data_IF_977910775980
#
_entry.id   IF_977910775980
#
_cell.length_a   1.000
_cell.length_b   1.000
_cell.length_c   1.000
_cell.angle_alpha   90.00
_cell.angle_beta   90.00
_cell.angle_gamma   90.00
#
_symmetry.space_group_name_H-M   'P 1'
#
loop_
_entity.id
_entity.type
_entity.pdbx_description
1 polymer ?
#
# COMPACT_ATOMS: atom_id res chain seq x y z
N UNK A 1 59.49 -24.49 10.07
CA UNK A 1 58.23 -23.91 9.46
C UNK A 1 57.29 -25.10 9.04
N UNK A 2 56.37 -25.91 10.09
CA UNK A 2 55.59 -27.02 9.65
C UNK A 2 54.95 -26.27 8.44
N UNK A 3 54.69 -26.65 7.36
CA UNK A 3 53.55 -26.99 6.06
C UNK A 3 52.66 -27.47 6.47
N UNK A 4 51.59 -27.26 7.13
CA UNK A 4 50.47 -28.02 7.40
C UNK A 4 49.73 -27.82 6.44
N UNK A 5 50.43 -29.11 5.30
CA UNK A 5 48.92 -29.30 4.13
C UNK A 5 47.60 -29.79 4.66
N UNK A 6 46.77 -29.37 4.42
CA UNK A 6 45.41 -29.99 4.66
C UNK A 6 45.33 -30.90 3.82
N UNK A 7 45.10 -32.30 4.35
CA UNK A 7 44.54 -33.36 3.77
C UNK A 7 42.92 -33.08 2.90
N UNK A 8 42.79 -33.60 1.88
CA UNK A 8 42.28 -33.50 0.60
C UNK A 8 40.48 -33.92 1.37
N UNK A 9 40.56 -34.64 2.70
CA UNK A 9 39.47 -35.00 3.67
C UNK A 9 39.24 -33.21 4.39
N UNK A 10 39.96 -33.02 4.44
CA UNK A 10 39.61 -31.58 5.72
C UNK A 10 39.67 -30.71 4.84
N UNK A 11 39.73 -30.39 3.62
CA UNK A 11 39.45 -29.68 2.83
C UNK A 11 37.81 -29.38 2.25
N UNK A 12 37.83 -30.78 2.23
CA UNK A 12 36.69 -31.04 1.61
C UNK A 12 35.03 -30.54 3.02
N UNK A 13 35.61 -31.17 3.88
CA UNK A 13 35.36 -30.95 5.36
C UNK A 13 35.01 -29.46 6.00
N UNK A 14 36.26 -28.95 5.02
CA UNK A 14 36.00 -27.21 5.34
C UNK A 14 35.20 -26.31 4.77
N UNK A 15 35.25 -26.86 2.92
CA UNK A 15 34.05 -26.18 2.31
C UNK A 15 32.85 -26.70 2.61
N UNK A 16 32.45 -27.54 3.05
CA UNK A 16 31.47 -28.09 3.70
C UNK A 16 30.76 -27.40 4.93
N UNK A 17 31.62 -27.15 5.78
CA UNK A 17 31.30 -26.26 6.36
C UNK A 17 30.85 -24.31 6.32
N UNK A 18 31.86 -24.28 5.26
CA UNK A 18 31.40 -22.93 4.87
C UNK A 18 30.24 -22.75 4.30
N UNK A 19 30.53 -23.76 2.94
CA UNK A 19 28.39 -23.59 2.50
C UNK A 19 27.60 -24.06 3.62
N UNK A 20 27.42 -24.52 4.49
CA UNK A 20 26.45 -24.70 6.14
C UNK A 20 26.71 -23.23 6.46
N UNK A 21 27.89 -22.29 6.76
CA UNK A 21 27.66 -21.32 7.62
C UNK A 21 26.66 -20.12 6.06
N UNK A 22 27.17 -20.20 5.11
CA UNK A 22 26.69 -19.23 3.85
C UNK A 22 24.78 -19.93 4.28
N UNK A 23 24.78 -20.82 3.81
CA UNK A 23 23.33 -21.25 3.74
C UNK A 23 22.60 -21.13 5.35
N UNK A 24 23.16 -20.88 6.70
CA UNK A 24 22.48 -20.46 7.68
C UNK A 24 22.64 -19.17 7.73
N UNK A 25 23.24 -18.63 7.43
CA UNK A 25 22.95 -17.02 6.92
C UNK A 25 22.18 -16.22 6.27
N UNK A 26 22.09 -17.36 5.30
CA UNK A 26 20.73 -16.62 4.27
C UNK A 26 19.16 -16.95 4.61
N UNK A 27 19.30 -18.39 5.11
CA UNK A 27 18.42 -18.71 6.56
C UNK A 27 17.79 -17.63 7.60
N UNK A 28 18.77 -17.00 7.92
CA UNK A 28 18.56 -15.91 9.48
C UNK A 28 18.10 -14.61 8.61
N UNK A 29 18.78 -14.48 7.63
CA UNK A 29 18.31 -12.81 6.59
C UNK A 29 16.78 -13.27 6.68
N UNK A 30 16.63 -14.52 5.35
CA UNK A 30 14.95 -14.40 5.55
C UNK A 30 14.30 -14.86 6.51
N UNK A 31 14.50 -15.60 7.71
CA UNK A 31 13.65 -15.31 8.58
C UNK A 31 13.48 -14.15 9.50
N UNK A 32 14.67 -13.61 9.63
CA UNK A 32 14.64 -11.88 10.35
C UNK A 32 13.50 -11.20 9.46
N UNK A 33 13.53 -11.13 7.79
CA UNK A 33 12.68 -10.21 6.91
C UNK A 33 11.62 -10.70 6.59
N UNK A 34 11.10 -11.86 6.98
CA UNK A 34 10.33 -12.25 6.58
C UNK A 34 9.96 -12.61 4.86
N UNK A 35 11.07 -12.48 3.81
CA UNK A 35 11.16 -12.41 2.65
C UNK A 35 11.86 -13.60 1.92
N UNK A 36 11.90 -14.79 1.00
CA UNK A 36 12.61 -15.30 0.58
C UNK A 36 13.85 -14.87 -0.49
N UNK A 37 13.27 -13.97 -1.00
CA UNK A 37 14.47 -12.46 -1.84
C UNK A 37 14.24 -11.31 -1.43
N UNK A 38 15.69 -11.16 -0.79
CA UNK A 38 15.84 -9.62 -0.32
C UNK A 38 16.37 -8.55 -0.87
N UNK A 39 17.18 -9.30 -2.47
CA UNK A 39 17.62 -8.30 -3.20
C UNK A 39 18.19 -8.84 -4.21
N UNK A 40 17.94 -8.00 -5.28
CA UNK A 40 17.86 -8.43 -6.99
C UNK A 40 19.33 -9.03 -7.17
N UNK A 41 20.00 -9.56 -6.37
CA UNK A 41 21.27 -10.36 -6.56
C UNK A 41 20.80 -12.27 -6.54
N UNK A 42 19.93 -12.01 -5.63
CA UNK A 42 19.21 -13.30 -4.55
C UNK A 42 18.24 -14.05 -6.11
N UNK A 43 17.20 -13.22 -6.41
CA UNK A 43 16.53 -13.57 -7.54
C UNK A 43 16.42 -12.59 -8.22
N UNK A 44 16.60 -11.79 -9.37
CA UNK A 44 16.33 -9.96 -10.47
C UNK A 44 14.59 -10.34 -10.29
N UNK A 45 14.30 -11.45 -11.54
CA UNK A 45 13.04 -11.28 -12.09
C UNK A 45 11.76 -11.44 -10.57
N UNK A 46 12.15 -12.19 -9.51
CA UNK A 46 11.67 -11.94 -8.29
C UNK A 46 11.23 -10.87 -7.52
N UNK A 47 12.43 -9.90 -7.41
CA UNK A 47 12.40 -9.39 -6.85
C UNK A 47 11.96 -8.05 -7.17
N UNK A 48 12.59 -7.79 -9.16
CA UNK A 48 11.81 -6.55 -9.30
C UNK A 48 10.13 -6.95 -9.90
N UNK A 49 9.54 -7.85 -9.58
CA UNK A 49 8.06 -7.88 -10.15
C UNK A 49 7.04 -7.62 -8.64
N UNK A 50 8.25 -8.52 -7.02
CA UNK A 50 7.70 -7.62 -5.78
C UNK A 50 7.47 -6.28 -5.83
N UNK A 51 9.16 -5.71 -6.03
CA UNK A 51 8.87 -4.30 -6.14
C UNK A 51 8.04 -3.51 -6.99
N UNK A 52 7.12 -3.61 -7.99
CA UNK A 52 6.23 -3.50 -9.20
C UNK A 52 5.06 -4.00 -8.31
N UNK A 53 4.51 -4.78 -7.83
CA UNK A 53 3.58 -4.96 -6.84
C UNK A 53 3.48 -4.42 -5.45
N UNK A 54 4.68 -3.79 -5.03
CA UNK A 54 4.55 -2.99 -3.62
C UNK A 54 4.22 -1.72 -4.34
N UNK A 55 4.74 -0.83 -5.30
CA UNK A 55 4.60 0.23 -5.75
C UNK A 55 2.90 0.31 -6.34
N UNK A 56 2.31 -0.73 -7.03
CA UNK A 56 1.44 -0.75 -7.36
C UNK A 56 0.53 -0.92 -6.18
N UNK A 57 0.73 -1.47 -5.33
CA UNK A 57 -0.56 -1.50 -3.73
C UNK A 57 -0.09 0.36 -3.58
N UNK A 58 0.67 0.76 -3.13
CA UNK A 58 1.27 2.01 -2.88
C UNK A 58 0.29 2.93 -3.75
N UNK A 59 -0.08 3.07 -5.23
CA UNK A 59 -0.87 3.59 -5.83
C UNK A 59 -2.19 3.57 -5.86
N UNK A 60 -2.57 2.05 -5.63
CA UNK A 60 -3.95 1.73 -5.19
C UNK A 60 -4.25 2.60 -3.62
N UNK A 61 -3.27 2.27 -2.95
CA UNK A 61 -3.68 2.79 -1.50
C UNK A 61 -4.00 5.06 -1.61
N UNK A 62 -3.08 5.33 -2.30
CA UNK A 62 -3.14 6.44 -2.92
C UNK A 62 -4.61 6.81 -3.57
N UNK A 63 -5.03 5.95 -4.24
CA UNK A 63 -6.29 6.45 -5.58
C UNK A 63 -7.90 6.10 -4.10
N UNK A 64 -7.32 5.32 -2.95
CA UNK A 64 -8.80 5.00 -2.38
C UNK A 64 -8.58 5.93 -1.55
N UNK A 65 -7.78 6.87 -1.18
CA UNK A 65 -7.66 8.01 -0.49
C UNK A 65 -8.60 9.63 -1.09
N UNK A 66 -7.93 8.85 -2.52
CA UNK A 66 -8.36 10.52 -3.39
C UNK A 66 -9.66 10.03 -3.53
N UNK A 67 -10.42 9.06 -3.51
CA UNK A 67 -11.59 8.45 -3.94
C UNK A 67 -12.58 8.94 -2.58
N UNK A 68 -11.89 8.84 -1.03
CA UNK A 68 -12.35 8.91 -0.02
C UNK A 68 -12.77 10.81 -0.10
N UNK A 69 -11.93 11.29 -0.50
CA UNK A 69 -11.46 12.66 0.09
C UNK A 69 -13.35 13.44 -1.53
N UNK A 70 -13.05 12.94 -2.55
CA UNK A 70 -14.24 12.68 -3.96
C UNK A 70 -15.19 12.59 -3.02
N UNK A 71 -15.46 11.22 -2.67
CA UNK A 71 -16.96 11.33 -1.68
C UNK A 71 -17.26 12.44 -0.83
N UNK A 72 -16.21 12.78 -0.17
CA UNK A 72 -16.52 13.83 0.89
C UNK A 72 -16.83 15.04 0.35
N UNK A 73 -16.13 15.83 -1.18
CA UNK A 73 -16.75 16.82 -1.76
C UNK A 73 -18.63 16.09 -2.36
N UNK A 74 -18.38 15.58 -2.80
CA UNK A 74 -19.75 15.10 -3.34
C UNK A 74 -21.00 14.84 -2.14
N UNK A 75 -20.53 14.65 -1.30
CA UNK A 75 -21.89 14.90 0.07
C UNK A 75 -21.71 16.45 0.44
N UNK A 76 -20.92 17.50 0.76
CA UNK A 76 -20.83 18.47 1.02
C UNK A 76 -21.54 19.41 -0.15
N UNK A 77 -21.73 19.03 -1.39
CA UNK A 77 -22.25 19.14 -2.64
C UNK A 77 -23.77 19.14 -2.33
N UNK A 78 -24.25 17.45 -2.12
CA UNK A 78 -25.15 17.49 -2.09
C UNK A 78 -26.27 17.71 -0.95
N UNK A 79 -25.36 17.98 0.32
CA UNK A 79 -26.49 18.86 1.26
C UNK A 79 -26.32 20.39 0.91
N UNK A 80 -25.50 20.75 0.15
CA UNK A 80 -25.91 22.11 -0.27
C UNK A 80 -26.85 22.57 -1.51
N UNK A 81 -26.98 21.27 -2.10
CA UNK A 81 -28.16 21.18 -2.74
C UNK A 81 -29.82 20.99 -1.72
N UNK A 82 -29.22 20.25 -0.92
CA UNK A 82 -31.04 20.36 0.07
C UNK A 82 -31.14 21.36 0.82
N UNK A 83 -29.61 22.25 1.37
CA UNK A 83 -29.75 23.28 1.74
C UNK A 83 -30.78 24.18 0.88
N UNK A 84 -30.43 24.38 -0.07
CA UNK A 84 -30.47 25.11 -1.68
C UNK A 84 -32.56 24.93 -2.01
N UNK A 85 -32.58 23.61 -2.35
CA UNK A 85 -33.72 23.13 -2.08
C UNK A 85 -35.26 23.53 -0.86
N UNK A 86 -34.54 23.60 -0.08
CA UNK A 86 -35.25 23.52 1.66
C UNK A 86 -35.82 25.32 1.54
N UNK A 87 -35.06 26.09 1.15
CA UNK A 87 -34.78 27.37 1.09
C UNK A 87 -35.36 27.98 -0.08
N UNK A 88 -35.91 27.38 -1.29
CA UNK A 88 -36.98 27.41 -2.23
C UNK A 88 -38.10 27.06 -1.98
N UNK A 89 -38.48 25.95 -1.48
CA UNK A 89 -39.29 25.59 -1.14
C UNK A 89 -40.03 26.47 0.20
N UNK A 90 -39.40 27.27 0.93
CA UNK A 90 -39.52 28.22 2.02
C UNK A 90 -40.42 29.82 1.32
N UNK A 91 -38.69 29.69 -0.01
CA UNK A 91 -39.32 30.85 -0.78
C UNK A 91 -40.57 30.99 -1.24
N UNK A 92 -41.17 29.96 -1.43
CA UNK A 92 -42.38 29.59 -2.59
C UNK A 92 -43.67 29.49 -1.37
N UNK A 93 -43.37 28.73 -0.58
CA UNK A 93 -43.97 29.00 0.74
C UNK A 93 -44.90 30.61 0.97
N UNK A 94 -43.63 31.45 0.91
CA UNK A 94 -43.98 32.93 1.45
C UNK A 94 -44.92 33.87 0.37
N UNK A 95 -44.49 33.53 -1.14
CA UNK A 95 -45.01 33.76 -2.20
C UNK A 95 -45.94 33.31 -2.05
N UNK A 96 -46.45 31.94 -2.10
CA UNK A 96 -48.10 31.80 -2.18
C UNK A 96 -49.08 32.35 -0.73
N UNK A 97 -48.29 32.42 0.30
CA UNK A 97 -49.02 33.23 1.49
C UNK A 97 -49.14 34.75 0.98
N UNK A 98 -48.31 35.06 0.44
CA UNK A 98 -48.48 36.74 0.00
C UNK A 98 -49.46 36.64 -0.84
N UNK A 99 -49.53 35.82 -1.77
CA UNK A 99 -50.97 35.62 -3.05
C UNK A 99 -52.17 35.54 -2.47
N UNK A 100 -52.21 34.94 -1.37
CA UNK A 100 -53.53 34.55 -0.40
C UNK A 100 -54.07 35.78 -0.15
N UNK A 101 -52.96 36.64 0.85
CA UNK A 101 -53.58 37.85 1.32
C UNK A 101 -53.62 38.95 0.52
N UNK A 102 -53.32 38.47 -0.36
CA UNK A 102 -53.83 39.62 -1.27
C UNK A 102 -55.26 39.64 -2.18
N UNK A 103 -55.48 38.47 -2.20
CA UNK A 103 -56.94 38.35 -2.75
C UNK A 103 -58.09 38.15 -1.56
N UNK A 104 -57.79 38.49 -0.62
CA UNK A 104 -58.82 38.51 0.49
C UNK A 104 -59.28 39.90 1.21
#
# INVERSE_FOLDING_TARGET
>A
MSNISLTASMRSNLLSLQNTQSLMDITQERLSTGKKVNSAIDNPSSYYTAQSLTNRAGDLSSLLDSMGQAIQTIKAADEGIEAITTFAQQAKAVAQSAADTKDA
#
